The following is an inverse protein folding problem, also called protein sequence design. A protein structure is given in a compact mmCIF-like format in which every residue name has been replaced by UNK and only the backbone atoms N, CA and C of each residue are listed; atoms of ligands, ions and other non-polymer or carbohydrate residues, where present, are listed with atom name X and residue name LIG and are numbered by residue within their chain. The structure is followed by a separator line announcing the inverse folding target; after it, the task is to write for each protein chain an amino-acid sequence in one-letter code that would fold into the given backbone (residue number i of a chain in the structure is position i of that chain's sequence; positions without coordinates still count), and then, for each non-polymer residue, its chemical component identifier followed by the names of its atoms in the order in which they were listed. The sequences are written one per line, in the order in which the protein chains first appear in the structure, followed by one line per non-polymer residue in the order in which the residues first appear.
data_IF_373281137111
#
_entry.id   IF_373281137111
#
_cell.length_a   1.000
_cell.length_b   1.000
_cell.length_c   1.000
_cell.angle_alpha   90.00
_cell.angle_beta   90.00
_cell.angle_gamma   90.00
#
_symmetry.space_group_name_H-M   'P 1'
#
loop_
_entity.id
_entity.type
_entity.pdbx_description
1 polymer ?
#
# COMPACT_ATOMS: atom_id res chain seq x y z
N UNK A 1 51.17 6.09 -16.96
CA UNK A 1 52.46 5.90 -18.03
C UNK A 1 53.66 5.00 -17.57
N UNK A 2 53.37 4.09 -17.88
CA UNK A 2 54.59 2.83 -17.62
C UNK A 2 54.79 2.08 -19.00
N UNK A 3 55.24 2.32 -20.49
CA UNK A 3 56.45 1.71 -21.01
C UNK A 3 56.27 -0.04 -21.60
N UNK A 4 56.20 0.13 -23.00
CA UNK A 4 56.20 -0.82 -23.74
C UNK A 4 57.89 -1.00 -23.52
N UNK A 5 57.80 -2.76 -23.66
CA UNK A 5 59.28 -3.16 -24.40
C UNK A 5 58.66 -4.42 -25.48
N UNK A 6 58.92 -3.72 -26.99
CA UNK A 6 58.85 -4.73 -27.89
C UNK A 6 60.38 -5.12 -27.94
N UNK A 7 60.31 -6.56 -28.21
CA UNK A 7 61.43 -7.29 -28.91
C UNK A 7 60.55 -8.09 -29.86
N UNK A 8 61.07 -7.99 -31.68
CA UNK A 8 60.84 -8.57 -32.33
C UNK A 8 62.11 -9.12 -32.92
N UNK A 9 61.91 -10.15 -33.11
CA UNK A 9 63.10 -10.85 -34.35
C UNK A 9 63.42 -12.03 -35.19
N UNK A 10 62.83 -12.08 -36.33
CA UNK A 10 62.76 -13.08 -37.17
C UNK A 10 64.23 -13.92 -37.52
N UNK A 11 63.82 -15.22 -37.59
CA UNK A 11 64.60 -15.54 -38.86
C UNK A 11 63.73 -16.82 -39.77
N UNK A 12 63.91 -16.90 -41.18
CA UNK A 12 63.72 -17.84 -41.90
C UNK A 12 63.87 -19.56 -41.87
N UNK A 13 63.12 -20.53 -42.51
CA UNK A 13 62.69 -20.44 -44.07
C UNK A 13 62.75 -21.81 -44.78
N UNK A 14 61.83 -22.26 -44.96
CA UNK A 14 61.60 -23.19 -45.94
C UNK A 14 63.03 -24.59 -46.55
N UNK A 15 62.67 -25.73 -46.31
CA UNK A 15 62.86 -26.94 -47.28
C UNK A 15 62.28 -28.28 -46.69
N UNK A 16 61.51 -29.09 -47.80
CA UNK A 16 60.81 -29.38 -47.75
C UNK A 16 60.95 -31.55 -48.15
N UNK A 17 59.42 -32.07 -47.75
CA UNK A 17 59.12 -33.29 -48.25
C UNK A 17 60.27 -34.51 -47.43
N UNK A 18 59.30 -35.67 -47.39
CA UNK A 18 58.45 -36.61 -48.09
C UNK A 18 57.74 -37.34 -46.05
N UNK A 19 55.83 -37.01 -46.62
CA UNK A 19 55.27 -38.44 -46.11
C UNK A 19 55.41 -39.44 -45.19
N UNK A 20 54.53 -39.45 -43.69
CA UNK A 20 53.60 -40.02 -44.18
C UNK A 20 52.98 -40.04 -42.42
N UNK A 21 51.52 -40.19 -42.68
CA UNK A 21 50.30 -40.55 -41.95
C UNK A 21 50.05 -39.44 -41.01
N UNK A 22 48.44 -39.23 -41.80
CA UNK A 22 47.29 -39.39 -40.90
C UNK A 22 47.08 -38.37 -40.67
N UNK A 23 45.87 -37.65 -40.69
CA UNK A 23 45.39 -36.72 -40.04
C UNK A 23 44.33 -37.14 -39.11
N UNK A 24 44.95 -36.79 -37.45
CA UNK A 24 44.17 -37.03 -36.50
C UNK A 24 43.16 -35.90 -36.89
N UNK A 25 41.83 -35.74 -36.76
CA UNK A 25 40.64 -34.73 -36.74
C UNK A 25 41.18 -34.42 -34.83
N UNK A 26 41.40 -32.91 -34.53
CA UNK A 26 41.14 -32.44 -33.53
C UNK A 26 39.53 -32.72 -33.28
N UNK A 27 39.30 -33.74 -32.47
CA UNK A 27 38.27 -34.12 -31.74
C UNK A 27 38.05 -32.95 -30.96
N UNK A 28 36.66 -32.05 -31.06
CA UNK A 28 36.17 -31.22 -29.89
C UNK A 28 36.96 -31.97 -28.65
N UNK A 29 37.42 -31.26 -27.82
CA UNK A 29 37.47 -31.76 -26.18
C UNK A 29 36.09 -31.69 -25.61
N UNK A 30 35.51 -33.02 -25.84
CA UNK A 30 34.15 -33.26 -25.06
C UNK A 30 34.63 -33.20 -23.77
N UNK A 31 34.04 -31.98 -22.77
CA UNK A 31 33.99 -31.88 -21.12
C UNK A 31 33.24 -32.55 -20.99
N UNK A 32 33.93 -34.04 -20.08
CA UNK A 32 33.14 -35.09 -19.70
C UNK A 32 31.88 -34.74 -19.07
N UNK A 33 30.63 -34.68 -18.71
CA UNK A 33 29.78 -34.78 -18.28
C UNK A 33 29.98 -35.00 -16.43
N UNK A 34 30.38 -34.02 -15.83
CA UNK A 34 30.25 -34.54 -14.37
C UNK A 34 29.19 -35.52 -13.70
N UNK A 35 29.92 -36.03 -12.98
CA UNK A 35 28.65 -37.02 -12.07
C UNK A 35 27.66 -36.40 -11.00
N UNK A 36 28.06 -35.29 -10.50
CA UNK A 36 27.09 -33.97 -10.09
C UNK A 36 26.00 -33.42 -10.53
N UNK A 37 25.84 -33.89 -12.13
CA UNK A 37 24.90 -33.98 -12.83
C UNK A 37 23.92 -34.20 -13.20
N UNK A 38 24.22 -35.84 -13.23
CA UNK A 38 23.13 -37.23 -12.56
C UNK A 38 23.27 -36.85 -11.52
N UNK A 39 23.30 -37.03 -10.16
CA UNK A 39 23.08 -36.88 -9.24
C UNK A 39 23.65 -35.87 -8.37
N UNK A 40 22.48 -34.70 -7.56
CA UNK A 40 23.18 -33.68 -6.46
C UNK A 40 24.05 -34.57 -5.49
N UNK A 41 25.12 -34.29 -4.71
CA UNK A 41 25.89 -34.26 -3.94
C UNK A 41 25.41 -34.33 -2.66
N UNK A 42 25.11 -35.68 -2.17
CA UNK A 42 24.79 -35.74 -1.03
C UNK A 42 26.06 -35.65 0.21
N UNK A 43 26.39 -34.29 0.74
CA UNK A 43 27.32 -34.78 1.58
C UNK A 43 26.57 -33.83 3.46
N UNK A 44 27.24 -34.54 4.39
CA UNK A 44 26.69 -33.90 5.44
C UNK A 44 27.12 -32.89 5.89
N UNK A 45 28.62 -32.61 5.44
CA UNK A 45 29.09 -31.02 5.84
C UNK A 45 28.93 -29.79 5.07
N UNK A 46 28.17 -30.02 3.75
CA UNK A 46 28.21 -28.76 3.17
C UNK A 46 26.81 -28.98 2.84
N UNK A 47 25.78 -27.57 2.43
CA UNK A 47 25.18 -27.44 1.35
C UNK A 47 24.80 -27.06 0.32
N UNK A 48 24.38 -27.78 -0.27
CA UNK A 48 25.10 -27.88 -2.25
C UNK A 48 23.83 -27.13 -3.07
N UNK A 49 24.17 -26.55 -4.10
CA UNK A 49 23.46 -25.88 -4.94
C UNK A 49 23.75 -26.04 -6.15
N UNK A 50 23.07 -26.21 -7.18
CA UNK A 50 23.56 -26.74 -8.56
C UNK A 50 22.22 -26.21 -9.45
N UNK A 51 22.73 -25.05 -10.18
CA UNK A 51 21.93 -24.20 -10.90
C UNK A 51 22.80 -24.43 -12.67
N UNK A 52 21.65 -23.99 -13.90
CA UNK A 52 21.70 -23.60 -14.84
C UNK A 52 21.24 -22.43 -15.57
N UNK A 53 21.88 -21.88 -16.69
CA UNK A 53 21.33 -21.00 -17.50
C UNK A 53 21.70 -21.22 -18.94
N UNK A 54 20.15 -20.70 -20.33
CA UNK A 54 19.83 -21.33 -21.02
C UNK A 54 21.21 -20.42 -21.97
N UNK A 55 21.81 -21.13 -22.88
CA UNK A 55 22.43 -20.57 -24.06
C UNK A 55 21.64 -19.98 -25.23
N UNK A 56 20.84 -18.79 -24.77
CA UNK A 56 19.72 -18.40 -25.81
C UNK A 56 20.16 -17.33 -26.58
N UNK A 57 21.47 -16.91 -26.70
CA UNK A 57 22.49 -15.92 -27.60
C UNK A 57 22.10 -14.84 -27.01
N UNK A 58 22.10 -14.35 -25.74
CA UNK A 58 21.78 -13.51 -24.84
C UNK A 58 23.23 -13.67 -23.92
N UNK A 59 24.20 -12.23 -23.44
CA UNK A 59 25.55 -12.84 -23.08
C UNK A 59 25.58 -13.28 -21.54
N UNK A 60 24.27 -13.19 -20.86
CA UNK A 60 24.34 -13.56 -19.24
C UNK A 60 23.77 -14.53 -19.22
N UNK A 61 24.09 -15.69 -19.73
CA UNK A 61 23.23 -16.88 -18.98
C UNK A 61 24.08 -17.55 -17.83
N UNK A 62 25.55 -17.10 -17.89
CA UNK A 62 26.39 -17.31 -16.99
C UNK A 62 26.06 -16.77 -15.34
N UNK A 63 25.24 -15.50 -15.72
CA UNK A 63 24.99 -14.80 -14.35
C UNK A 63 23.74 -15.52 -13.76
N UNK A 64 22.96 -16.03 -15.17
CA UNK A 64 21.62 -16.70 -14.50
C UNK A 64 22.11 -18.25 -14.08
N UNK A 65 22.96 -19.08 -14.37
CA UNK A 65 23.26 -20.12 -13.91
C UNK A 65 24.02 -20.17 -12.22
N UNK A 66 24.66 -19.22 -12.44
CA UNK A 66 24.97 -18.40 -10.67
C UNK A 66 23.94 -18.20 -9.81
N UNK A 67 22.89 -17.65 -10.12
CA UNK A 67 21.72 -17.01 -9.55
C UNK A 67 21.14 -18.19 -9.04
N UNK A 68 20.70 -19.09 -10.58
CA UNK A 68 20.11 -20.31 -10.00
C UNK A 68 20.28 -21.16 -9.23
N UNK A 69 21.82 -21.11 -9.06
CA UNK A 69 22.70 -22.19 -8.13
C UNK A 69 22.75 -21.90 -6.71
N UNK A 70 22.54 -20.30 -6.54
CA UNK A 70 22.42 -20.00 -5.29
C UNK A 70 21.12 -20.10 -4.57
N UNK A 71 20.01 -19.63 -5.76
CA UNK A 71 18.93 -20.00 -5.18
C UNK A 71 18.52 -21.84 -4.79
N UNK A 72 19.38 -22.32 -5.36
CA UNK A 72 18.99 -24.11 -5.15
C UNK A 72 19.90 -24.16 -3.86
N UNK A 73 20.88 -23.13 -3.72
CA UNK A 73 21.74 -23.60 -2.33
C UNK A 73 20.90 -23.34 -1.28
N UNK A 74 20.26 -21.90 -1.69
CA UNK A 74 19.45 -21.46 -0.19
C UNK A 74 18.09 -22.21 0.39
N UNK A 75 18.24 -22.50 -1.23
CA UNK A 75 16.42 -23.61 -0.72
C UNK A 75 16.76 -25.14 0.13
N UNK A 76 18.03 -25.34 0.52
CA UNK A 76 18.70 -26.42 1.15
C UNK A 76 18.64 -25.71 2.91
N UNK A 77 18.63 -25.27 3.05
CA UNK A 77 18.59 -23.63 4.30
C UNK A 77 17.62 -23.85 5.08
N UNK A 78 16.98 -25.41 5.71
CA UNK A 78 15.94 -25.24 6.27
C UNK A 78 15.61 -24.40 7.44
N UNK A 79 14.38 -23.20 7.41
CA UNK A 79 14.18 -22.83 8.72
C UNK A 79 13.59 -23.40 9.74
N UNK A 80 13.62 -23.81 11.00
CA UNK A 80 12.85 -24.88 11.94
C UNK A 80 12.16 -23.37 12.72
N UNK A 81 10.97 -23.18 12.71
CA UNK A 81 10.41 -22.40 13.90
C UNK A 81 9.93 -23.36 15.40
N UNK A 82 10.63 -22.68 15.86
CA UNK A 82 10.30 -23.71 17.44
C UNK A 82 8.80 -23.41 18.07
N UNK A 83 8.24 -24.06 19.08
CA UNK A 83 7.02 -23.80 19.55
C UNK A 83 7.08 -23.11 20.88
N UNK A 84 8.23 -22.70 21.18
CA UNK A 84 8.24 -21.73 22.58
C UNK A 84 8.90 -20.37 21.46
N UNK A 85 8.95 -20.25 20.54
CA UNK A 85 9.31 -18.83 20.12
C UNK A 85 8.10 -17.57 20.10
N UNK A 86 8.78 -16.35 19.90
CA UNK A 86 7.86 -15.64 19.97
C UNK A 86 6.32 -15.85 18.92
N UNK A 87 7.01 -16.05 17.67
CA UNK A 87 6.37 -16.23 16.65
C UNK A 87 4.53 -16.87 17.10
N UNK A 88 5.06 -18.19 17.71
CA UNK A 88 3.89 -19.30 18.34
C UNK A 88 2.95 -18.68 19.25
N UNK A 89 3.45 -17.41 19.92
CA UNK A 89 2.79 -16.60 21.15
C UNK A 89 1.99 -15.15 20.51
N UNK A 90 2.80 -15.15 19.26
CA UNK A 90 1.76 -13.76 18.60
C UNK A 90 0.73 -14.35 17.77
N UNK A 91 0.62 -15.17 17.02
CA UNK A 91 -0.16 -15.96 16.31
C UNK A 91 -0.02 -17.23 16.11
N UNK A 92 -1.05 -18.30 16.71
CA UNK A 92 -1.60 -19.60 16.26
C UNK A 92 -1.61 -19.86 15.27
N UNK A 93 -2.01 -19.06 13.64
CA UNK A 93 -2.43 -19.33 12.81
C UNK A 93 -0.92 -19.37 11.91
N UNK A 94 -1.35 -20.27 10.79
CA UNK A 94 -0.50 -21.04 10.06
C UNK A 94 0.40 -19.35 8.61
N UNK A 95 -0.58 -19.07 8.33
CA UNK A 95 0.08 -18.38 7.64
C UNK A 95 0.80 -17.01 7.53
N UNK A 96 0.75 -16.63 9.09
CA UNK A 96 1.49 -15.75 9.76
C UNK A 96 3.55 -15.93 9.67
N UNK A 97 3.54 -17.77 9.93
CA UNK A 97 4.40 -18.07 10.54
C UNK A 97 5.14 -18.45 8.93
N UNK A 98 4.19 -18.83 8.07
CA UNK A 98 4.76 -19.05 6.17
C UNK A 98 5.30 -17.64 5.96
N UNK A 99 4.69 -16.69 6.50
CA UNK A 99 5.32 -15.57 5.96
C UNK A 99 6.21 -14.91 6.37
N UNK A 100 6.28 -15.30 7.75
CA UNK A 100 7.62 -14.85 8.26
C UNK A 100 9.08 -15.88 8.10
N UNK A 101 8.80 -16.61 7.67
CA UNK A 101 9.98 -18.36 6.78
C UNK A 101 10.07 -17.89 5.60
N UNK A 102 9.06 -17.28 4.67
CA UNK A 102 9.48 -16.63 3.49
C UNK A 102 10.56 -15.81 3.32
N UNK A 103 9.94 -14.08 4.56
CA UNK A 103 10.55 -13.41 4.30
C UNK A 103 12.10 -13.52 4.71
N UNK A 104 12.35 -14.58 6.00
CA UNK A 104 13.64 -15.08 6.53
C UNK A 104 14.69 -15.89 5.22
N UNK A 105 13.73 -16.70 4.63
CA UNK A 105 14.72 -17.19 3.02
C UNK A 105 14.88 -16.40 2.61
N UNK A 106 13.99 -15.40 2.23
CA UNK A 106 14.52 -14.15 0.80
C UNK A 106 16.01 -13.66 1.78
N UNK A 107 16.05 -13.00 2.99
CA UNK A 107 17.05 -12.22 3.01
C UNK A 107 18.26 -13.35 3.76
N UNK A 108 18.13 -14.55 4.35
CA UNK A 108 19.11 -15.45 3.89
C UNK A 108 20.17 -15.62 2.60
N UNK A 109 19.15 -15.67 1.17
CA UNK A 109 19.60 -15.69 -0.02
C UNK A 109 20.85 -14.42 -0.29
N UNK A 110 19.96 -13.22 0.28
CA UNK A 110 20.60 -12.07 0.00
C UNK A 110 22.33 -11.90 1.08
N UNK A 111 21.75 -12.29 2.10
CA UNK A 111 23.18 -12.47 2.78
C UNK A 111 24.65 -13.73 3.30
N UNK A 112 23.77 -14.40 1.83
CA UNK A 112 24.81 -15.86 1.97
C UNK A 112 26.09 -15.62 1.65
N UNK A 113 26.85 -15.64 2.19
CA UNK A 113 28.44 -15.37 2.34
C UNK A 113 29.10 -16.45 2.61
N UNK A 114 30.38 -16.75 1.98
CA UNK A 114 31.71 -17.47 2.21
C UNK A 114 31.10 -18.81 1.62
N UNK A 115 30.23 -19.05 0.21
CA UNK A 115 30.05 -19.99 -0.78
C UNK A 115 31.15 -20.36 -1.27
N UNK A 116 31.73 -21.58 -1.62
CA UNK A 116 32.58 -22.11 -3.08
C UNK A 116 32.21 -22.58 -4.19
N UNK A 117 32.91 -22.18 -5.30
CA UNK A 117 32.46 -22.53 -6.73
C UNK A 117 33.09 -23.52 -6.79
N UNK A 118 32.41 -24.76 -6.73
CA UNK A 118 33.41 -26.09 -7.00
C UNK A 118 33.19 -26.44 -8.08
N UNK A 119 32.81 -25.95 -9.13
CA UNK A 119 32.69 -27.13 -10.30
C UNK A 119 31.78 -25.92 -11.55
N UNK A 120 31.97 -25.36 -12.38
CA UNK A 120 31.06 -25.39 -13.85
C UNK A 120 31.09 -26.39 -15.06
N UNK A 121 30.35 -26.37 -15.81
CA UNK A 121 30.02 -27.13 -17.01
C UNK A 121 29.19 -26.62 -18.13
N UNK A 122 29.46 -27.19 -19.14
CA UNK A 122 28.56 -26.19 -20.34
C UNK A 122 28.23 -27.59 -21.26
N UNK A 123 27.10 -27.43 -22.11
CA UNK A 123 26.76 -28.29 -23.28
C UNK A 123 26.82 -26.98 -24.48
N UNK A 124 26.12 -27.23 -25.36
CA UNK A 124 25.75 -26.55 -26.44
C UNK A 124 24.59 -25.78 -26.05
N UNK A 125 23.66 -26.47 -25.18
CA UNK A 125 22.28 -25.60 -24.58
C UNK A 125 22.23 -24.66 -23.25
N UNK A 126 23.24 -25.43 -22.68
CA UNK A 126 23.63 -25.08 -21.25
C UNK A 126 24.61 -24.49 -20.46
N UNK A 127 24.82 -23.66 -19.32
CA UNK A 127 25.83 -23.79 -18.93
C UNK A 127 25.19 -24.03 -17.12
N UNK A 128 26.35 -24.62 -16.59
CA UNK A 128 25.92 -25.30 -15.09
C UNK A 128 27.23 -24.68 -14.61
N UNK A 129 25.94 -24.42 -12.62
CA UNK A 129 27.39 -24.19 -11.83
C UNK A 129 26.74 -25.00 -10.55
N UNK A 130 28.05 -25.22 -10.09
CA UNK A 130 28.02 -25.74 -8.75
C UNK A 130 28.51 -25.11 -7.67
N UNK A 131 27.79 -25.15 -6.46
CA UNK A 131 27.95 -24.00 -5.28
C UNK A 131 27.99 -25.04 -4.01
N UNK A 132 28.79 -24.70 -3.37
CA UNK A 132 28.84 -25.70 -2.25
C UNK A 132 29.27 -24.33 -0.99
N UNK A 133 28.48 -24.65 0.50
CA UNK A 133 29.07 -23.92 1.79
C UNK A 133 28.80 -24.48 3.07
N UNK A 134 30.11 -24.86 3.56
CA UNK A 134 30.42 -25.45 4.63
C UNK A 134 29.10 -25.25 5.83
N UNK A 135 28.31 -26.38 6.07
CA UNK A 135 27.52 -26.11 7.34
C UNK A 135 27.52 -25.25 8.40
N UNK A 136 28.48 -25.88 8.89
CA UNK A 136 29.94 -25.65 10.01
C UNK A 136 30.10 -24.23 10.35
N UNK A 137 30.67 -23.52 9.39
CA UNK A 137 30.90 -22.57 8.72
C UNK A 137 29.90 -21.68 9.29
N UNK A 138 28.77 -21.61 8.32
CA UNK A 138 27.24 -21.32 8.23
C UNK A 138 26.93 -21.22 9.89
N UNK A 139 26.95 -22.22 10.51
CA UNK A 139 26.26 -21.69 11.70
C UNK A 139 27.38 -20.93 12.62
N UNK A 140 28.70 -21.18 12.74
CA UNK A 140 29.40 -20.00 13.49
C UNK A 140 29.31 -19.01 12.75
N UNK A 141 28.85 -18.57 11.86
CA UNK A 141 29.06 -16.96 11.26
C UNK A 141 27.67 -16.75 12.31
N UNK A 142 26.27 -17.68 11.92
CA UNK A 142 24.97 -16.93 12.11
C UNK A 142 25.28 -16.95 13.89
N UNK A 143 25.18 -17.98 14.43
CA UNK A 143 25.27 -18.14 16.18
C UNK A 143 26.71 -16.41 16.17
N UNK A 144 27.05 -16.27 15.80
CA UNK A 144 27.92 -14.82 16.06
C UNK A 144 27.38 -14.06 15.58
N UNK A 145 26.81 -13.75 14.89
CA UNK A 145 25.60 -12.33 14.25
C UNK A 145 24.44 -12.60 15.16
N UNK A 146 23.89 -13.78 15.60
CA UNK A 146 23.45 -14.50 16.57
C UNK A 146 23.45 -13.23 17.91
N UNK A 147 24.76 -13.61 18.38
CA UNK A 147 25.12 -13.29 19.78
C UNK A 147 25.29 -12.17 19.56
N UNK A 148 25.84 -11.51 18.52
CA UNK A 148 25.77 -9.64 18.95
C UNK A 148 24.83 -8.79 19.24
N UNK A 149 23.74 -9.27 18.06
CA UNK A 149 22.12 -9.22 17.76
C UNK A 149 21.83 -9.13 19.35
N UNK A 150 21.55 -10.00 19.92
CA UNK A 150 21.18 -10.20 21.49
C UNK A 150 21.88 -9.53 22.08
N UNK A 151 23.39 -9.28 22.27
CA UNK A 151 23.60 -8.07 23.41
C UNK A 151 23.27 -7.09 22.99
N UNK A 152 22.75 -6.58 21.75
CA UNK A 152 22.17 -4.79 21.51
C UNK A 152 20.80 -5.17 21.84
N UNK A 153 20.19 -6.26 21.84
CA UNK A 153 18.89 -6.11 21.77
C UNK A 153 18.41 -6.02 23.72
N UNK A 154 19.59 -6.80 24.07
CA UNK A 154 19.49 -6.85 26.05
C UNK A 154 19.71 -5.31 26.18
N UNK A 155 20.99 -5.01 26.34
CA UNK A 155 21.33 -3.60 26.05
C UNK A 155 20.24 -2.55 26.29
N UNK A 156 19.30 -2.40 24.70
CA UNK A 156 17.91 -1.97 24.35
C UNK A 156 17.04 -2.39 25.55
N UNK A 157 16.83 -3.63 26.25
CA UNK A 157 15.29 -4.52 26.91
C UNK A 157 16.17 -3.63 28.16
N UNK A 158 17.30 -3.32 28.72
CA UNK A 158 17.34 -3.00 29.84
C UNK A 158 17.04 -1.28 30.20
N UNK A 159 17.84 -0.83 29.03
CA UNK A 159 17.32 0.41 28.97
C UNK A 159 16.05 1.10 28.82
N UNK A 160 15.13 -0.15 28.13
CA UNK A 160 13.60 0.29 27.88
C UNK A 160 13.00 0.10 29.68
N UNK A 161 13.56 -1.30 30.52
CA UNK A 161 12.76 -1.52 31.51
C UNK A 161 13.43 -0.22 32.54
N UNK A 162 14.74 0.49 32.47
CA UNK A 162 14.83 1.46 33.03
C UNK A 162 13.91 2.68 32.48
N UNK A 163 13.77 3.22 31.46
CA UNK A 163 13.00 4.06 31.26
C UNK A 163 11.49 3.79 31.84
N UNK A 164 11.10 3.03 31.61
CA UNK A 164 9.90 2.22 32.46
C UNK A 164 9.65 2.81 34.14
N UNK A 165 10.88 2.16 34.99
CA UNK A 165 11.01 2.71 36.03
C UNK A 165 11.07 4.30 36.31
N UNK A 166 11.74 4.93 35.35
CA UNK A 166 11.57 6.85 35.30
C UNK A 166 10.38 7.15 35.03
N UNK A 167 9.68 6.48 34.67
CA UNK A 167 7.95 6.84 34.21
C UNK A 167 7.73 7.25 32.76
N UNK A 168 8.84 7.25 31.91
CA UNK A 168 9.33 7.84 30.55
C UNK A 168 8.80 6.43 29.72
N UNK A 169 7.56 6.19 29.61
CA UNK A 169 7.17 5.21 28.51
C UNK A 169 6.76 4.95 27.28
N UNK A 170 7.29 6.23 26.74
CA UNK A 170 7.48 6.51 25.43
C UNK A 170 8.83 6.20 25.06
N UNK A 171 9.90 6.56 26.00
CA UNK A 171 11.05 6.32 25.54
C UNK A 171 11.14 4.65 25.53
N UNK A 172 10.40 3.87 26.94
CA UNK A 172 10.77 2.79 26.56
C UNK A 172 9.93 1.68 25.44
N UNK A 173 8.93 2.00 24.81
CA UNK A 173 8.53 1.96 24.10
C UNK A 173 9.25 1.89 22.91
N UNK A 174 10.03 3.04 22.31
CA UNK A 174 11.08 3.02 21.18
C UNK A 174 12.45 2.33 21.86
N UNK A 175 12.62 2.32 23.06
CA UNK A 175 13.93 1.17 23.45
C UNK A 175 13.42 -0.06 23.00
N UNK A 176 12.20 -0.79 23.09
CA UNK A 176 12.13 -2.23 23.29
C UNK A 176 11.57 -2.29 22.04
N UNK A 177 11.17 -1.47 21.15
CA UNK A 177 11.40 -1.95 19.42
C UNK A 177 12.83 -2.01 18.85
N UNK A 178 13.93 -0.73 19.44
CA UNK A 178 15.13 -0.58 18.54
C UNK A 178 15.74 -2.34 19.30
N UNK A 179 15.12 -3.12 20.88
CA UNK A 179 15.55 -4.32 20.78
C UNK A 179 15.01 -5.31 20.56
N UNK A 180 13.67 -5.37 19.74
CA UNK A 180 13.04 -5.67 18.56
C UNK A 180 13.38 -5.98 17.27
N UNK A 181 13.90 -4.99 16.94
CA UNK A 181 14.48 -4.79 15.67
C UNK A 181 16.01 -5.81 15.50
N UNK A 182 16.88 -5.83 16.53
CA UNK A 182 18.10 -6.24 16.14
C UNK A 182 17.60 -7.88 16.26
N UNK A 183 17.16 -8.40 16.97
CA UNK A 183 16.95 -9.85 17.07
C UNK A 183 15.52 -10.37 16.08
N UNK A 184 15.22 -9.31 15.20
CA UNK A 184 13.99 -9.66 14.19
C UNK A 184 14.37 -10.86 13.32
N UNK A 185 15.54 -11.24 12.94
CA UNK A 185 15.91 -11.92 12.25
C UNK A 185 16.02 -13.41 12.88
N UNK A 186 15.85 -13.31 14.33
CA UNK A 186 16.12 -14.89 15.19
C UNK A 186 14.72 -15.16 15.42
N UNK A 187 13.60 -14.79 14.81
CA UNK A 187 12.68 -14.61 16.22
C UNK A 187 11.72 -16.35 16.19
N UNK A 188 12.33 -17.13 15.26
CA UNK A 188 11.91 -18.48 14.72
C UNK A 188 12.55 -19.78 16.33
N UNK A 189 13.38 -19.19 17.02
CA UNK A 189 13.95 -19.55 17.90
C UNK A 189 14.10 -18.84 19.49
N UNK A 190 13.89 -19.56 20.53
CA UNK A 190 13.67 -19.15 21.76
C UNK A 190 15.47 -18.17 22.05
N UNK A 191 15.41 -17.11 22.44
CA UNK A 191 16.32 -16.49 23.25
C UNK A 191 16.33 -16.23 24.70
N UNK A 192 16.80 -17.56 24.95
CA UNK A 192 16.57 -17.73 26.62
C UNK A 192 18.13 -17.03 27.29
N UNK A 193 18.10 -16.48 28.00
CA UNK A 193 18.92 -15.47 29.26
C UNK A 193 18.63 -15.36 30.31
N UNK A 194 19.17 -14.77 31.05
CA UNK A 194 19.19 -14.28 32.58
C UNK A 194 19.05 -13.34 32.67
N UNK A 195 18.05 -12.22 33.49
CA UNK A 195 18.10 -11.02 33.33
C UNK A 195 17.64 -11.21 34.74
N UNK A 196 17.76 -10.20 35.62
CA UNK A 196 17.90 -9.69 37.04
C UNK A 196 17.62 -10.80 38.03
N UNK A 197 18.59 -12.35 37.59
CA UNK A 197 18.26 -13.39 38.39
C UNK A 197 17.47 -14.31 38.06
N UNK A 198 16.74 -13.68 36.98
CA UNK A 198 15.20 -14.57 36.36
C UNK A 198 15.60 -15.20 35.04
N UNK A 199 15.20 -16.50 34.39
CA UNK A 199 15.36 -16.99 33.23
C UNK A 199 14.26 -16.76 32.31
N UNK A 200 14.70 -15.85 30.93
CA UNK A 200 13.52 -15.32 30.33
C UNK A 200 13.70 -15.59 29.07
N UNK A 201 12.82 -15.07 28.22
CA UNK A 201 12.74 -15.47 26.90
C UNK A 201 12.81 -13.80 26.41
N UNK A 202 13.77 -13.41 26.27
CA UNK A 202 14.12 -12.13 25.63
C UNK A 202 13.06 -11.49 24.50
N UNK A 203 12.86 -12.32 23.53
CA UNK A 203 12.11 -11.87 22.27
C UNK A 203 10.32 -11.79 22.85
N UNK A 204 9.88 -12.55 23.77
CA UNK A 204 8.85 -12.96 24.40
C UNK A 204 8.52 -11.67 25.04
N UNK A 205 9.54 -11.40 26.30
CA UNK A 205 8.99 -10.55 27.22
C UNK A 205 9.24 -8.64 26.08
N UNK A 206 10.29 -8.56 25.12
CA UNK A 206 9.92 -7.51 24.74
C UNK A 206 8.68 -7.15 24.14
N UNK A 207 8.14 -8.09 23.20
CA UNK A 207 6.64 -8.22 23.05
C UNK A 207 5.39 -7.73 23.99
N UNK A 208 5.59 -8.54 25.43
CA UNK A 208 4.84 -8.33 25.79
C UNK A 208 4.89 -7.38 26.49
N UNK A 209 5.98 -6.69 26.77
CA UNK A 209 5.99 -5.39 27.98
C UNK A 209 6.03 -4.07 26.49
N UNK A 210 5.91 -4.25 25.08
CA UNK A 210 5.48 -3.45 24.21
C UNK A 210 3.76 -3.31 24.44
N UNK A 211 3.31 -4.61 24.03
CA UNK A 211 1.93 -5.09 24.20
C UNK A 211 1.51 -4.58 25.61
N UNK A 212 2.31 -4.70 27.06
CA UNK A 212 1.45 -3.60 27.89
C UNK A 212 1.73 -2.74 28.14
N UNK A 213 2.55 -1.67 27.88
CA UNK A 213 2.71 -0.27 27.71
C UNK A 213 1.72 0.30 27.09
N UNK A 214 1.55 -0.40 25.56
CA UNK A 214 -0.02 -0.15 24.50
C UNK A 214 -1.32 -0.17 25.55
N UNK A 215 -1.12 -1.18 25.63
CA UNK A 215 -2.43 -1.59 26.97
C UNK A 215 -2.81 -0.30 27.85
N UNK A 216 -2.19 0.18 28.32
CA UNK A 216 -1.57 1.28 29.27
C UNK A 216 -2.09 2.61 28.54
N UNK A 217 -2.14 2.87 27.48
CA UNK A 217 -1.78 3.89 27.02
C UNK A 217 -3.35 4.30 26.39
N UNK A 218 -4.17 5.53 26.46
CA UNK A 218 -5.37 5.65 26.40
C UNK A 218 -5.42 6.91 25.33
N UNK A 219 -5.67 6.88 24.20
CA UNK A 219 -5.98 7.47 23.04
C UNK A 219 -7.52 8.00 23.20
N UNK A 220 -7.93 9.49 23.28
CA UNK A 220 -9.01 10.27 23.25
C UNK A 220 -9.37 11.27 22.21
N UNK A 221 -10.46 11.47 21.53
CA UNK A 221 -11.28 12.80 20.81
C UNK A 221 -11.95 13.09 21.45
N UNK A 222 -11.80 14.85 21.19
CA UNK A 222 -12.73 15.98 21.59
C UNK A 222 -12.79 16.78 20.39
N UNK A 223 -13.54 17.02 19.77
CA UNK A 223 -15.34 16.24 20.07
C UNK A 223 -14.56 14.80 19.64
N UNK A 224 -15.72 13.66 20.21
CA UNK A 224 -15.84 12.52 19.66
C UNK A 224 -16.93 12.69 18.69
N UNK A 225 -17.89 13.57 18.72
CA UNK A 225 -19.20 13.68 17.65
C UNK A 225 -18.81 14.72 16.85
N UNK A 226 -18.86 14.55 15.77
CA UNK A 226 -19.08 15.99 14.91
C UNK A 226 -20.19 15.90 13.52
N UNK A 227 -21.27 17.22 13.28
CA UNK A 227 -22.16 17.14 12.38
C UNK A 227 -21.68 17.79 11.14
N UNK A 228 -21.48 17.64 10.57
CA UNK A 228 -20.28 18.09 9.25
C UNK A 228 -21.84 17.89 8.02
N UNK A 229 -21.40 19.26 7.30
CA UNK A 229 -22.17 19.71 5.61
C UNK A 229 -21.18 19.25 5.22
N UNK A 230 -21.22 18.30 4.00
CA UNK A 230 -20.32 17.96 2.92
C UNK A 230 -20.11 18.88 1.82
N UNK A 231 -21.19 20.53 1.76
CA UNK A 231 -20.74 21.34 1.02
C UNK A 231 -19.69 22.06 1.99
N UNK A 232 -19.78 22.03 2.86
CA UNK A 232 -19.04 23.18 3.57
C UNK A 232 -17.60 23.01 3.90
N UNK A 233 -16.26 23.56 3.73
CA UNK A 233 -15.22 23.53 3.49
C UNK A 233 -14.64 23.14 5.05
N UNK A 234 -14.17 21.76 5.59
CA UNK A 234 -14.04 21.78 6.59
C UNK A 234 -13.03 22.10 7.32
N UNK A 235 -11.99 22.93 6.44
CA UNK A 235 -10.80 23.44 7.48
C UNK A 235 -10.84 24.23 8.36
N UNK A 236 -11.84 24.41 9.38
CA UNK A 236 -11.82 25.31 10.94
C UNK A 236 -12.65 23.97 11.67
N UNK A 237 -13.04 23.05 11.49
CA UNK A 237 -13.23 21.52 11.90
C UNK A 237 -11.75 21.33 12.42
N UNK A 238 -11.29 21.39 13.94
CA UNK A 238 -10.40 20.51 14.07
C UNK A 238 -10.65 19.90 15.40
N UNK A 239 -10.26 18.50 15.26
CA UNK A 239 -10.54 17.62 16.36
C UNK A 239 -9.16 17.50 17.35
N UNK A 240 -9.49 17.54 18.57
CA UNK A 240 -8.12 17.41 19.32
C UNK A 240 -7.88 15.61 20.00
N UNK A 241 -7.17 15.23 19.61
CA UNK A 241 -6.61 14.54 20.18
C UNK A 241 -5.80 13.88 21.51
N UNK A 242 -5.82 13.47 22.39
CA UNK A 242 -5.74 13.81 23.53
C UNK A 242 -4.74 12.01 24.14
N UNK A 243 -3.37 11.63 24.18
CA UNK A 243 -2.80 10.98 24.81
C UNK A 243 -2.65 10.79 26.38
N UNK A 244 -2.60 9.53 27.48
CA UNK A 244 -2.40 9.57 28.47
C UNK A 244 -2.37 8.02 28.98
N UNK A 245 -1.11 8.27 29.81
CA UNK A 245 -0.96 6.96 30.48
C UNK A 245 -2.31 6.81 31.41
N UNK A 246 -2.98 5.50 31.21
CA UNK A 246 -4.06 5.25 31.89
C UNK A 246 -3.71 4.99 33.50
N UNK A 247 -2.19 4.20 33.96
CA UNK A 247 -1.92 4.48 35.66
C UNK A 247 -1.07 5.43 35.85
N UNK A 248 -0.46 5.96 35.51
CA UNK A 248 -0.02 7.29 36.33
C UNK A 248 -1.31 8.88 35.71
N UNK A 249 -2.00 8.55 34.91
CA UNK A 249 -2.65 9.62 34.15
C UNK A 249 -1.74 11.07 33.47
N UNK A 250 -0.46 10.86 33.63
CA UNK A 250 0.65 11.81 32.82
C UNK A 250 0.29 11.57 31.16
N UNK A 251 0.52 12.98 30.94
CA UNK A 251 0.12 12.96 29.35
C UNK A 251 1.38 12.48 28.54
N UNK A 252 1.45 11.68 27.24
CA UNK A 252 2.45 10.99 26.19
C UNK A 252 2.56 12.37 25.63
N UNK A 253 3.37 12.94 26.08
CA UNK A 253 4.33 13.43 24.63
C UNK A 253 4.80 13.00 23.74
N UNK A 254 5.05 12.82 22.68
CA UNK A 254 5.69 12.64 21.68
C UNK A 254 5.68 11.38 20.81
N UNK A 255 4.32 11.55 21.30
CA UNK A 255 3.49 9.51 20.44
C UNK A 255 2.98 9.81 19.52
N UNK A 256 3.53 9.23 18.33
CA UNK A 256 3.17 8.84 17.04
C UNK A 256 2.07 8.65 16.94
N UNK A 257 0.78 8.94 16.24
CA UNK A 257 -0.65 8.97 16.03
C UNK A 257 -0.33 8.95 14.23
N UNK A 258 -1.39 7.78 14.20
CA UNK A 258 -1.88 8.41 12.78
C UNK A 258 -3.88 8.36 12.78
N UNK A 259 -4.23 9.04 11.58
CA UNK A 259 -5.32 8.99 11.78
C UNK A 259 -5.55 8.39 9.88
N UNK A 260 -7.22 8.25 9.65
CA UNK A 260 -7.44 7.19 8.45
C UNK A 260 -9.17 7.08 9.13
N UNK A 261 -9.84 6.84 7.91
CA UNK A 261 -11.02 7.12 7.88
C UNK A 261 -11.14 5.21 7.77
N UNK A 262 -11.94 4.82 8.86
CA UNK A 262 -12.73 3.80 9.04
C UNK A 262 -13.68 2.98 8.60
N UNK A 263 -14.55 4.11 8.34
CA UNK A 263 -16.09 4.10 7.61
C UNK A 263 -16.33 5.32 6.91
N UNK A 264 -15.88 5.03 5.18
CA UNK A 264 -16.85 6.28 4.82
C UNK A 264 -15.35 6.67 4.06
N UNK A 265 -15.21 7.93 3.41
CA UNK A 265 -13.85 7.98 2.81
C UNK A 265 -14.00 9.88 2.63
N UNK A 266 -12.58 10.03 2.59
CA UNK A 266 -11.82 12.04 2.60
C UNK A 266 -10.55 11.81 2.97
N UNK A 267 -10.36 12.91 2.90
CA UNK A 267 -8.78 13.53 3.16
C UNK A 267 -8.62 13.96 4.79
N UNK A 268 -7.71 13.18 5.30
CA UNK A 268 -7.08 13.21 6.30
C UNK A 268 -5.87 13.45 6.62
N UNK A 269 -4.82 14.65 7.48
CA UNK A 269 -3.29 14.05 7.49
C UNK A 269 -2.98 12.44 8.21
N UNK A 270 -2.46 11.80 7.18
CA UNK A 270 -1.81 10.67 7.72
C UNK A 270 -1.36 10.20 8.98
N UNK A 271 -0.71 11.05 9.19
CA UNK A 271 0.36 10.53 10.69
C UNK A 271 0.59 12.42 11.50
N UNK A 272 0.55 11.75 12.67
CA UNK A 272 0.95 13.31 14.16
C UNK A 272 1.59 12.88 14.89
N UNK A 273 1.94 13.40 16.07
CA UNK A 273 3.02 13.56 17.29
C UNK A 273 2.32 14.69 18.12
N UNK A 274 1.97 13.21 19.56
CA UNK A 274 1.20 14.46 20.21
C UNK A 274 2.05 15.31 20.88
N UNK A 275 2.24 16.50 21.38
CA UNK A 275 2.92 17.71 22.08
C UNK A 275 2.76 17.44 23.29
N UNK A 276 3.94 18.12 23.93
CA UNK A 276 4.35 17.79 25.72
C UNK A 276 2.93 18.04 26.73
N UNK A 277 1.76 18.16 26.18
CA UNK A 277 0.46 18.02 26.73
C UNK A 277 -0.47 16.73 26.59
N UNK A 278 0.28 16.20 25.57
CA UNK A 278 0.07 14.45 24.80
C UNK A 278 -1.21 14.87 24.07
N UNK A 279 -0.91 15.86 23.31
CA UNK A 279 -2.22 16.71 22.21
C UNK A 279 -1.58 16.46 20.97
N UNK A 280 -2.72 16.27 20.11
CA UNK A 280 -2.31 16.20 18.74
C UNK A 280 -3.77 17.05 18.12
N UNK A 281 -3.60 18.01 16.95
CA UNK A 281 -4.68 18.53 16.05
C UNK A 281 -5.34 17.53 14.80
N UNK A 282 -6.12 16.74 15.01
CA UNK A 282 -6.26 16.44 13.47
C UNK A 282 -6.85 17.33 13.17
N UNK A 283 -6.73 17.26 11.83
CA UNK A 283 -7.27 18.30 10.64
C UNK A 283 -7.81 17.57 9.82
N UNK A 284 -9.38 17.48 9.96
CA UNK A 284 -10.56 16.66 8.28
C UNK A 284 -10.06 17.96 7.04
N UNK A 285 -10.35 17.53 6.05
CA UNK A 285 -9.89 18.16 5.39
C UNK A 285 -10.79 18.00 3.87
N UNK A 286 -11.42 17.36 3.99
CA UNK A 286 -12.52 16.91 2.55
C UNK A 286 -13.37 14.91 3.42
N UNK A 287 -14.29 15.44 2.65
CA UNK A 287 -15.65 14.56 3.54
C UNK A 287 -15.97 13.99 1.65
N UNK A 288 -15.98 12.51 1.62
CA UNK A 288 -15.56 11.95 -0.05
C UNK A 288 -16.91 11.40 -0.27
N UNK A 289 -17.64 10.51 1.32
CA UNK A 289 -18.32 9.36 0.97
C UNK A 289 -19.95 10.28 1.27
N UNK A 290 -20.94 9.98 1.14
CA UNK A 290 -22.50 10.46 0.86
C UNK A 290 -23.42 9.46 2.35
N UNK A 291 -22.28 8.93 2.55
CA UNK A 291 -22.58 7.98 4.09
C UNK A 291 -23.04 8.91 4.86
N UNK A 292 -24.42 8.83 6.26
CA UNK A 292 -24.81 9.62 6.79
C UNK A 292 -23.60 9.66 8.11
N UNK A 293 -23.01 8.32 8.34
CA UNK A 293 -22.50 7.98 9.43
C UNK A 293 -21.12 7.33 8.98
N UNK A 294 -19.80 8.46 8.95
CA UNK A 294 -18.95 7.92 8.58
C UNK A 294 -17.65 7.82 10.41
N UNK A 295 -16.78 7.35 10.16
CA UNK A 295 -15.96 7.58 11.47
C UNK A 295 -14.50 7.28 10.97
N UNK A 296 -13.67 8.53 11.85
CA UNK A 296 -12.25 8.73 11.74
C UNK A 296 -11.40 8.31 13.01
N UNK A 297 -10.70 6.76 12.33
CA UNK A 297 -9.82 6.36 13.53
C UNK A 297 -8.81 6.85 13.53
N UNK A 298 -7.75 7.62 15.11
CA UNK A 298 -7.00 8.09 15.25
C UNK A 298 -6.44 6.94 16.76
N UNK A 299 -5.28 6.27 15.93
CA UNK A 299 -4.41 5.41 16.79
C UNK A 299 -3.15 5.57 16.96
N UNK A 300 -2.54 4.80 17.83
CA UNK A 300 -0.84 5.01 18.26
C UNK A 300 -0.55 4.42 16.19
N UNK A 301 0.78 5.09 16.45
CA UNK A 301 1.22 4.43 14.92
C UNK A 301 2.61 4.09 14.97
N UNK A 302 2.88 2.64 15.24
CA UNK A 302 3.79 1.59 15.54
C UNK A 302 4.99 2.00 14.80
N UNK A 303 4.24 2.11 13.28
CA UNK A 303 5.82 1.81 12.31
C UNK A 303 6.64 3.16 12.19
N UNK A 304 5.90 4.06 13.05
CA UNK A 304 6.92 5.68 13.21
C UNK A 304 8.04 5.45 14.41
N UNK A 305 7.90 4.46 15.20
CA UNK A 305 9.01 3.83 15.96
C UNK A 305 10.06 2.90 15.19
N UNK A 306 9.92 2.43 14.29
CA UNK A 306 10.48 2.20 12.88
C UNK A 306 11.91 3.11 12.53
N UNK A 307 11.42 4.35 12.15
CA UNK A 307 11.65 5.21 11.37
C UNK A 307 11.57 5.32 9.92
N UNK A 308 12.79 5.84 8.97
CA UNK A 308 12.28 5.94 7.66
C UNK A 308 11.86 4.41 7.01
N UNK A 309 12.65 3.15 6.84
CA UNK A 309 12.37 2.34 6.82
C UNK A 309 11.94 1.34 7.94
N UNK A 310 10.91 0.57 8.34
CA UNK A 310 10.00 -0.21 8.92
C UNK A 310 10.72 -1.51 7.78
N UNK A 311 11.13 -2.42 8.31
CA UNK A 311 11.33 -3.74 8.42
C UNK A 311 10.11 -4.63 7.78
N UNK A 312 9.88 -5.07 6.56
CA UNK A 312 8.69 -6.14 6.63
C UNK A 312 8.45 -7.28 7.58
N UNK A 313 9.39 -7.67 8.58
CA UNK A 313 8.94 -8.47 9.47
C UNK A 313 8.44 -7.91 10.64
N UNK A 314 9.10 -6.60 10.92
CA UNK A 314 8.45 -5.36 12.07
C UNK A 314 6.90 -5.32 11.48
N UNK A 315 6.87 -4.90 10.12
CA UNK A 315 5.10 -4.26 9.84
C UNK A 315 4.21 -5.47 10.00
N UNK A 316 4.78 -6.95 10.13
CA UNK A 316 3.79 -7.89 10.31
C UNK A 316 3.83 -8.16 11.25
N UNK A 317 4.57 -7.87 12.36
CA UNK A 317 4.44 -8.54 13.52
C UNK A 317 3.67 -6.84 14.06
N UNK A 318 4.03 -5.94 14.06
CA UNK A 318 3.28 -4.74 14.83
C UNK A 318 1.56 -4.64 14.01
N UNK A 319 1.35 -5.34 12.78
CA UNK A 319 0.05 -5.87 12.49
C UNK A 319 -1.34 -7.19 13.54
N UNK A 320 -0.06 -7.07 14.33
CA UNK A 320 -0.80 -8.16 15.91
C UNK A 320 -0.90 -7.74 16.53
N UNK A 321 -0.39 -6.98 17.26
CA UNK A 321 -0.45 -5.56 18.19
C UNK A 321 -1.78 -4.86 18.25
N UNK A 322 -2.42 -5.07 19.89
CA UNK A 322 -3.22 -3.86 19.82
C UNK A 322 -2.97 -2.87 20.52
N UNK A 323 -3.01 -1.70 19.58
CA UNK A 323 -2.51 -0.32 19.53
C UNK A 323 -3.90 0.00 20.31
N UNK A 324 -3.73 1.37 21.13
CA UNK A 324 -5.23 2.27 21.71
C UNK A 324 -5.52 3.22 20.21
N UNK A 325 -6.88 3.40 20.26
CA UNK A 325 -7.13 4.10 19.45
C UNK A 325 -8.64 4.65 19.72
N UNK A 326 -8.85 5.79 19.34
CA UNK A 326 -10.41 7.02 19.49
C UNK A 326 -10.58 7.06 18.17
N UNK A 327 -12.14 6.97 18.35
CA UNK A 327 -13.22 7.31 17.19
C UNK A 327 -13.77 8.62 17.45
N UNK A 328 -13.87 9.30 16.15
CA UNK A 328 -14.64 10.26 16.15
C UNK A 328 -15.68 9.95 14.86
N UNK A 329 -17.41 10.13 15.36
CA UNK A 329 -18.23 9.64 14.88
C UNK A 329 -18.20 10.93 14.11
N UNK A 330 -19.24 11.37 12.52
CA UNK A 330 -18.98 11.97 11.52
C UNK A 330 -20.31 11.84 11.37
N UNK A 331 -21.31 12.73 11.97
CA UNK A 331 -22.78 12.96 11.02
C UNK A 331 -22.72 13.91 10.15
N UNK A 332 -23.05 13.08 8.96
CA UNK A 332 -22.64 14.20 7.55
C UNK A 332 -24.60 14.42 7.55
N UNK A 333 -24.65 15.57 6.98
CA UNK A 333 -26.25 16.63 7.22
C UNK A 333 -26.15 16.90 5.71
N UNK A 334 -27.44 16.08 4.96
CA UNK A 334 -27.46 15.85 3.83
C UNK A 334 -28.11 17.66 3.12
N UNK A 335 -27.39 17.88 2.41
CA UNK A 335 -27.27 19.45 1.73
C UNK A 335 -28.89 19.56 1.31
N UNK A 336 -29.52 20.29 1.83
CA UNK A 336 -30.85 21.16 1.25
C UNK A 336 -31.02 21.37 -0.29
N UNK A 337 -31.58 21.16 -1.22
CA UNK A 337 -31.66 21.42 -2.70
C UNK A 337 -33.37 21.97 -2.63
N UNK A 338 -33.88 23.31 -3.16
CA UNK A 338 -35.06 23.56 -3.91
C UNK A 338 -34.75 23.67 -5.26
N UNK A 339 -35.82 23.16 -6.03
CA UNK A 339 -35.92 23.02 -7.50
C UNK A 339 -36.94 23.43 -8.40
N UNK A 340 -36.79 24.74 -8.94
CA UNK A 340 -37.44 25.70 -9.64
C UNK A 340 -37.29 24.70 -11.09
N UNK A 341 -38.68 24.78 -11.72
CA UNK A 341 -38.45 24.40 -13.46
C UNK A 341 -39.62 24.61 -14.13
N UNK A 342 -39.34 24.32 -15.33
CA UNK A 342 -40.47 24.96 -16.53
C UNK A 342 -39.98 24.10 -17.35
N UNK A 343 -40.78 23.12 -17.92
CA UNK A 343 -40.85 22.72 -19.07
C UNK A 343 -41.78 22.78 -20.12
N UNK A 344 -41.14 22.87 -21.63
CA UNK A 344 -42.56 23.08 -22.74
C UNK A 344 -42.11 22.22 -23.69
N UNK A 345 -43.25 21.67 -24.17
CA UNK A 345 -43.32 21.25 -25.80
C UNK A 345 -43.78 22.53 -26.29
N UNK A 346 -42.89 23.11 -27.80
CA UNK A 346 -43.57 24.28 -27.93
C UNK A 346 -44.02 25.24 -28.13
N UNK A 347 -43.43 25.71 -26.53
CA UNK A 347 -43.85 26.65 -26.01
C UNK A 347 -45.03 26.04 -25.04
N UNK A 348 -45.56 25.47 -25.18
CA UNK A 348 -46.69 24.77 -24.22
C UNK A 348 -46.26 23.96 -22.90
N UNK A 349 -46.71 24.68 -21.67
CA UNK A 349 -45.88 23.75 -20.71
C UNK A 349 -46.53 22.46 -20.72
N UNK A 350 -45.25 21.46 -20.33
CA UNK A 350 -45.73 20.04 -19.84
C UNK A 350 -45.92 19.73 -18.28
N UNK A 351 -46.83 18.79 -18.46
CA UNK A 351 -47.01 18.04 -16.92
C UNK A 351 -46.18 17.25 -16.77
N UNK A 352 -45.50 16.58 -17.84
CA UNK A 352 -44.38 15.76 -17.63
C UNK A 352 -43.31 15.95 -17.25
N UNK A 353 -42.11 16.47 -16.37
CA UNK A 353 -40.98 17.34 -16.26
C UNK A 353 -39.83 16.12 -16.44
N UNK A 354 -39.25 15.68 -17.44
CA UNK A 354 -38.57 14.57 -17.44
C UNK A 354 -37.24 15.00 -16.99
N UNK A 355 -36.54 16.04 -17.63
CA UNK A 355 -35.45 16.38 -16.95
C UNK A 355 -35.31 16.97 -15.93
N UNK A 356 -36.21 17.29 -15.14
CA UNK A 356 -36.38 17.65 -13.84
C UNK A 356 -36.13 16.47 -12.77
N UNK A 357 -37.15 15.80 -13.47
CA UNK A 357 -36.62 14.13 -12.37
C UNK A 357 -35.48 13.58 -12.67
N UNK A 358 -35.41 13.82 -13.67
CA UNK A 358 -33.40 12.97 -14.00
C UNK A 358 -32.85 14.03 -13.20
N UNK A 359 -32.55 15.08 -12.91
CA UNK A 359 -31.87 15.90 -12.15
C UNK A 359 -32.39 15.51 -10.32
N UNK A 360 -33.29 15.32 -10.13
CA UNK A 360 -34.37 14.99 -8.98
C UNK A 360 -33.41 13.88 -8.75
N UNK A 361 -33.69 12.79 -9.38
CA UNK A 361 -33.54 11.00 -9.02
C UNK A 361 -31.56 11.29 -8.73
N UNK A 362 -30.97 12.18 -9.48
CA UNK A 362 -29.43 12.04 -9.34
C UNK A 362 -28.76 12.60 -8.30
N UNK A 363 -29.21 14.05 -8.00
CA UNK A 363 -29.03 14.60 -6.44
C UNK A 363 -29.54 13.74 -5.69
N UNK A 364 -30.80 13.28 -5.38
CA UNK A 364 -31.05 12.60 -4.30
C UNK A 364 -30.23 10.89 -4.26
N UNK A 365 -29.52 10.36 -5.22
CA UNK A 365 -28.75 9.58 -5.21
C UNK A 365 -27.43 9.60 -4.67
N UNK A 366 -26.98 10.46 -4.70
CA UNK A 366 -25.86 11.74 -4.70
C UNK A 366 -25.40 12.31 -2.95
N UNK A 367 -26.51 12.19 -2.31
CA UNK A 367 -27.21 12.21 -1.16
C UNK A 367 -27.26 13.48 -0.48
N UNK A 368 -28.04 14.26 -1.62
CA UNK A 368 -28.65 15.70 -1.40
C UNK A 368 -29.93 15.05 -0.81
N UNK A 369 -30.79 16.43 -0.33
CA UNK A 369 -32.22 16.17 0.37
C UNK A 369 -33.22 17.57 -0.68
N UNK A 370 -34.23 17.26 -1.15
CA UNK A 370 -34.83 17.97 -1.91
C UNK A 370 -35.92 18.68 -0.93
N UNK A 371 -36.09 20.10 -1.05
CA UNK A 371 -36.94 20.80 -0.08
C UNK A 371 -38.27 21.76 -0.78
N UNK A 372 -39.31 21.84 -0.60
CA UNK A 372 -40.27 22.56 -0.92
C UNK A 372 -39.96 24.50 -0.25
N UNK A 373 -39.38 24.41 0.60
CA UNK A 373 -39.20 25.51 1.44
C UNK A 373 -37.75 26.42 0.94
N UNK A 374 -37.92 27.20 -0.44
CA UNK A 374 -36.83 28.25 -0.87
C UNK A 374 -36.25 28.37 -0.05
N UNK A 375 -36.20 28.71 1.48
CA UNK A 375 -35.30 29.67 2.61
C UNK A 375 -34.82 29.04 3.48
N UNK A 376 -34.67 27.11 2.91
CA UNK A 376 -34.43 26.70 3.80
C UNK A 376 -33.32 26.11 3.15
N UNK A 377 -33.60 26.03 1.71
CA UNK A 377 -32.02 25.68 0.91
C UNK A 377 -31.40 25.82 0.73
N UNK A 378 -29.74 25.32 0.80
CA UNK A 378 -28.65 25.75 0.70
C UNK A 378 -28.50 25.85 -0.79
N UNK A 379 -28.80 24.66 -1.81
CA UNK A 379 -29.06 25.36 -3.19
C UNK A 379 -30.35 25.29 -3.90
N UNK A 380 -30.01 26.15 -4.45
CA UNK A 380 -30.94 26.76 -5.80
C UNK A 380 -31.26 26.17 -7.26
N UNK A 381 -31.61 25.71 -7.28
CA UNK A 381 -31.82 24.96 -9.30
C UNK A 381 -32.70 25.28 -10.25
N UNK A 382 -32.59 25.81 -11.22
CA UNK A 382 -33.52 26.54 -11.90
C UNK A 382 -33.38 26.25 -13.36
N UNK A 383 -34.27 25.39 -13.53
CA UNK A 383 -34.09 24.11 -14.68
C UNK A 383 -35.71 24.98 -16.21
N UNK A 384 -34.93 25.38 -17.16
CA UNK A 384 -35.68 25.68 -18.44
C UNK A 384 -35.61 25.01 -19.39
N UNK A 385 -37.01 24.59 -19.79
CA UNK A 385 -36.27 23.45 -21.34
C UNK A 385 -37.85 23.80 -21.77
N UNK A 386 -36.83 23.79 -23.40
CA UNK A 386 -38.25 24.06 -24.33
C UNK A 386 -37.95 23.07 -25.62
N UNK A 387 -38.60 22.91 -26.15
CA UNK A 387 -38.03 22.00 -27.87
C UNK A 387 -39.44 22.63 -28.80
N UNK A 388 -38.88 22.87 -29.67
CA UNK A 388 -38.98 24.10 -30.88
C UNK A 388 -39.17 22.70 -32.22
N UNK A 389 -40.04 23.31 -33.05
CA UNK A 389 -40.53 22.74 -34.62
C UNK A 389 -38.98 23.32 -35.08
N UNK A 390 -38.57 22.36 -35.75
CA UNK A 390 -37.46 22.42 -36.74
C UNK A 390 -37.73 21.91 -38.20
N UNK A 391 -36.84 21.85 -39.17
CA UNK A 391 -37.37 21.20 -40.66
C UNK A 391 -37.93 19.92 -40.73
N UNK A 392 -38.71 20.03 -42.55
CA UNK A 392 -39.38 18.62 -42.18
C UNK A 392 -38.41 18.19 -43.41
N UNK A 393 -38.06 17.15 -43.39
CA UNK A 393 -37.35 16.45 -44.54
C UNK A 393 -37.83 15.31 -45.26
N UNK A 394 -38.72 15.34 -46.22
CA UNK A 394 -39.60 13.98 -46.82
C UNK A 394 -40.43 13.63 -45.67
N UNK A 395 -40.44 12.12 -44.99
CA UNK A 395 -41.57 11.71 -43.90
C UNK A 395 -40.99 12.31 -42.31
N UNK A 396 -39.87 12.89 -42.23
CA UNK A 396 -38.75 12.41 -40.86
C UNK A 396 -39.45 14.30 -40.47
N UNK A 397 -39.64 14.58 -39.43
CA UNK A 397 -39.94 15.58 -38.54
C UNK A 397 -38.52 15.71 -37.48
N UNK A 398 -38.38 17.24 -37.90
CA UNK A 398 -37.22 17.26 -36.78
C UNK A 398 -37.66 18.38 -35.57
N UNK A 399 -37.23 17.92 -34.75
CA UNK A 399 -37.47 18.95 -33.33
C UNK A 399 -36.33 19.07 -32.37
N UNK A 400 -35.72 20.46 -31.96
CA UNK A 400 -34.81 20.59 -31.33
C UNK A 400 -35.13 20.80 -29.96
N UNK A 401 -34.88 20.32 -28.70
CA UNK A 401 -35.00 20.53 -27.30
C UNK A 401 -33.38 21.98 -26.83
N UNK A 402 -33.75 22.76 -26.07
CA UNK A 402 -32.84 23.57 -25.87
C UNK A 402 -33.04 22.71 -23.68
N UNK A 403 -31.73 22.92 -23.23
CA UNK A 403 -32.51 23.18 -21.72
C UNK A 403 -31.15 24.05 -21.33
N UNK A 404 -31.48 24.84 -20.30
CA UNK A 404 -31.08 25.51 -19.37
C UNK A 404 -30.72 25.45 -17.93
N UNK A 405 -29.73 24.70 -17.14
CA UNK A 405 -29.86 24.22 -16.03
C UNK A 405 -28.78 25.82 -15.10
N UNK A 406 -29.17 26.21 -13.73
CA UNK A 406 -28.14 26.51 -12.80
C UNK A 406 -28.46 26.51 -11.62
N UNK A 407 -27.27 26.43 -11.16
CA UNK A 407 -27.44 26.39 -9.77
C UNK A 407 -26.41 27.95 -9.42
N UNK A 408 -27.38 28.12 -8.07
CA UNK A 408 -26.95 28.97 -6.90
C UNK A 408 -27.30 29.10 -5.42
N UNK A 409 -26.20 29.37 -4.78
CA UNK A 409 -25.82 29.40 -3.49
C UNK A 409 -27.62 29.76 -2.89
N UNK A 410 -27.78 29.20 -1.87
CA UNK A 410 -29.08 29.69 -1.14
C UNK A 410 -29.46 30.82 -0.25
N UNK A 411 -27.87 30.83 0.26
CA UNK A 411 -28.14 32.23 1.30
C UNK A 411 -27.84 34.10 0.36
N UNK A 412 -26.43 33.58 -0.47
CA UNK A 412 -26.19 34.44 -1.38
C UNK A 412 -26.32 34.98 -3.22
N UNK A 413 -27.59 33.92 -3.13
CA UNK A 413 -27.75 33.93 -4.96
C UNK A 413 -26.34 33.80 -5.86
N UNK A 414 -25.08 33.30 -4.93
CA UNK A 414 -24.35 33.42 -6.16
C UNK A 414 -24.20 32.23 -7.06
N UNK A 415 -24.59 32.20 -8.26
CA UNK A 415 -24.25 30.88 -9.60
C UNK A 415 -22.74 30.46 -9.00
N UNK A 416 -22.92 29.01 -8.97
CA UNK A 416 -22.25 28.10 -8.71
C UNK A 416 -21.74 27.32 -10.17
N UNK A 417 -22.79 27.15 -10.96
CA UNK A 417 -23.15 25.97 -12.04
C UNK A 417 -23.87 26.78 -13.07
N UNK A 418 -23.63 27.36 -14.31
CA UNK A 418 -24.45 27.01 -15.34
C UNK A 418 -24.01 26.54 -16.63
N UNK A 419 -24.91 25.52 -17.26
CA UNK A 419 -24.75 24.91 -18.21
C UNK A 419 -26.03 24.89 -19.19
N UNK A 420 -26.20 24.57 -20.43
CA UNK A 420 -26.81 24.89 -21.62
C UNK A 420 -26.64 23.42 -22.03
N UNK A 421 -27.69 22.40 -22.29
CA UNK A 421 -27.81 21.98 -23.74
C UNK A 421 -28.57 22.58 -24.99
N UNK A 422 -27.87 22.58 -25.67
CA UNK A 422 -28.08 23.69 -26.91
C UNK A 422 -28.91 22.50 -27.85
N UNK A 423 -29.52 23.05 -28.88
CA UNK A 423 -30.59 22.50 -30.02
C UNK A 423 -29.87 20.92 -30.16
N UNK A 424 -30.66 20.24 -29.08
CA UNK A 424 -30.81 18.70 -29.03
C UNK A 424 -31.51 18.20 -30.13
N UNK A 425 -30.98 17.75 -31.03
CA UNK A 425 -32.12 16.82 -32.15
C UNK A 425 -32.74 15.89 -31.81
N UNK A 426 -34.09 16.08 -32.23
CA UNK A 426 -34.91 14.60 -32.55
C UNK A 426 -35.40 14.57 -33.65
N UNK A 427 -35.90 13.16 -34.13
CA UNK A 427 -36.26 13.52 -35.21
C UNK A 427 -37.29 11.47 -35.22
N UNK A 428 -38.58 12.08 -35.86
CA UNK A 428 -39.76 11.12 -36.21
C UNK A 428 -40.60 11.38 -37.33
N UNK A 429 -41.65 10.80 -37.27
CA UNK A 429 -42.71 10.59 -37.96
C UNK A 429 -43.65 11.83 -38.12
N UNK A 430 -43.64 12.25 -36.38
CA UNK A 430 -44.28 13.40 -36.47
C UNK A 430 -43.88 14.60 -35.01
N UNK A 431 -43.75 15.89 -35.29
CA UNK A 431 -43.32 16.57 -34.52
C UNK A 431 -43.12 15.98 -32.91
N UNK A 432 -44.18 15.31 -32.26
CA UNK A 432 -44.08 15.30 -31.16
C UNK A 432 -43.73 14.00 -30.59
N UNK A 433 -42.96 13.06 -31.22
CA UNK A 433 -42.65 11.96 -30.98
C UNK A 433 -40.89 12.32 -31.63
N UNK A 434 -40.13 13.22 -32.54
CA UNK A 434 -39.80 14.00 -32.78
C UNK A 434 -39.24 14.95 -31.26
N UNK A 435 -39.75 14.79 -30.43
CA UNK A 435 -40.00 15.98 -29.46
C UNK A 435 -39.13 15.04 -28.23
N UNK A 436 -40.30 13.95 -27.81
CA UNK A 436 -39.66 12.90 -27.26
C UNK A 436 -38.60 12.21 -27.46
N UNK A 437 -38.03 11.98 -28.72
CA UNK A 437 -36.91 11.60 -28.87
C UNK A 437 -35.69 12.73 -28.55
N UNK A 438 -35.94 13.85 -28.62
CA UNK A 438 -35.11 15.03 -29.06
C UNK A 438 -34.78 15.30 -27.39
N UNK A 439 -36.40 14.69 -26.47
CA UNK A 439 -35.96 14.77 -24.60
C UNK A 439 -35.04 13.88 -24.19
N UNK A 440 -35.51 12.10 -25.03
CA UNK A 440 -34.28 11.24 -24.52
C UNK A 440 -32.91 11.79 -25.07
N UNK A 441 -32.25 11.78 -26.03
CA UNK A 441 -31.00 12.67 -26.13
C UNK A 441 -30.79 13.62 -25.07
N UNK A 442 -31.60 14.36 -24.98
CA UNK A 442 -31.02 15.52 -24.02
C UNK A 442 -30.79 14.81 -22.24
N UNK A 443 -31.50 13.68 -22.20
CA UNK A 443 -31.50 13.03 -20.92
C UNK A 443 -30.16 12.22 -20.70
N UNK A 444 -29.99 11.59 -22.23
CA UNK A 444 -28.34 10.53 -22.11
C UNK A 444 -27.22 11.95 -21.99
N UNK A 445 -26.92 13.14 -22.41
CA UNK A 445 -25.80 13.72 -22.85
C UNK A 445 -26.13 14.54 -21.04
N UNK A 446 -27.39 14.75 -20.34
CA UNK A 446 -27.38 15.50 -19.60
C UNK A 446 -26.55 13.77 -18.05
N UNK A 447 -26.98 13.26 -18.55
CA UNK A 447 -26.76 11.97 -17.51
C UNK A 447 -24.79 11.55 -17.71
N UNK A 448 -24.45 11.33 -18.99
CA UNK A 448 -22.81 11.05 -18.85
C UNK A 448 -21.87 12.44 -19.06
N UNK A 449 -22.37 13.56 -19.15
CA UNK A 449 -22.01 14.73 -19.63
C UNK A 449 -21.75 15.67 -18.11
N UNK A 450 -23.05 16.39 -18.21
CA UNK A 450 -23.48 17.54 -17.44
C UNK A 450 -23.36 17.60 -15.90
N UNK A 451 -23.91 16.12 -15.55
CA UNK A 451 -24.76 16.04 -14.09
C UNK A 451 -23.18 15.69 -13.55
N UNK A 452 -22.29 14.49 -13.94
CA UNK A 452 -20.96 14.94 -13.61
C UNK A 452 -20.04 15.90 -12.88
N UNK A 453 -20.12 17.07 -14.02
CA UNK A 453 -19.79 18.65 -13.55
C UNK A 453 -20.51 19.38 -12.74
N UNK A 454 -21.86 19.37 -12.70
CA UNK A 454 -22.81 20.12 -11.69
C UNK A 454 -22.19 19.58 -10.50
N UNK A 455 -22.27 17.83 -10.48
CA UNK A 455 -21.45 17.65 -9.08
C UNK A 455 -20.57 17.91 -8.19
N UNK A 456 -19.74 18.09 -9.40
CA UNK A 456 -18.34 18.61 -9.07
C UNK A 456 -18.29 19.91 -8.46
N UNK A 457 -18.71 20.51 -9.51
CA UNK A 457 -18.90 22.65 -8.67
C UNK A 457 -20.06 22.31 -7.49
N UNK A 458 -20.93 21.85 -7.50
CA UNK A 458 -21.76 21.77 -6.12
C UNK A 458 -21.03 21.49 -4.76
N UNK A 459 -20.18 20.71 -4.67
CA UNK A 459 -19.59 19.85 -4.03
C UNK A 459 -18.30 20.61 -3.45
N UNK A 460 -17.49 21.66 -4.24
CA UNK A 460 -16.42 22.85 -4.14
C UNK A 460 -16.85 23.93 -3.42
#
# INVERSE_FOLDING_TARGET
MKKLIVIALIVASCGPAATQNKSKKKGKQENPKPAWLNAKPMTDQYYVGIGHGTKDGTSNYVQEAKKSALEDLVSEIKVNISSTSVLTSIDQNKEFRDKYEQMIQTTAADEIEEFESVDSWEDPVNYWVYYRLSKQRYHEIKEQQKRDAVTLALDFFTKAKESERGGNSIQALGFYYQGFRSVEKYLAEPITLTFEGKSIILTNEIYASMQGLLDNYQVTTTPSQLSLNRRVAQSNISVMAKAIDRKTKLPLGDLPLKAAFDKGSGDVFPTYKTDASGQAKILLTKIGSRDLEQTVGVSVDLLAFAGENPSPIFALISSKMTVPKASVLLSVQRPLVYISSVEKNFGVTKSNQQVTNKIKNFLTSQGFELTDEKKKAELLVDISTDSEKGAVSGSIYITYVTSVIRVSTGKENKEIYATTLERIKGYSLDYDRASQEAYNKSLDTLDKEKLPELLNAILQ
#
